data_IF_334439678386
#
_entry.id   IF_334439678386
#
_cell.length_a   1.000
_cell.length_b   1.000
_cell.length_c   1.000
_cell.angle_alpha   90.00
_cell.angle_beta   90.00
_cell.angle_gamma   90.00
#
_symmetry.space_group_name_H-M   'P 1'
#
loop_
_entity.id
_entity.type
_entity.pdbx_description
1 polymer ?
#
# COMPACT_ATOMS: atom_id res chain seq x y z
N UNK A 1 -9.29 -48.78 -1.47
CA UNK A 1 -8.30 -48.47 -1.79
C UNK A 1 -7.69 -47.35 -1.95
N UNK A 2 -6.41 -47.08 -1.14
CA UNK A 2 -5.80 -45.38 -1.02
C UNK A 2 -5.17 -44.98 -2.19
N UNK A 3 -5.21 -43.82 -2.50
CA UNK A 3 -4.39 -43.28 -3.89
C UNK A 3 -3.61 -42.48 -3.31
N UNK A 4 -2.52 -42.21 -3.94
CA UNK A 4 -1.62 -40.72 -3.39
C UNK A 4 -2.44 -40.17 -3.82
N UNK A 5 -2.52 -38.72 -2.96
CA UNK A 5 -3.20 -37.03 -2.81
C UNK A 5 -2.17 -36.65 -4.01
N UNK A 6 -1.14 -36.88 -4.25
CA UNK A 6 -0.53 -35.17 -5.37
C UNK A 6 -0.72 -35.85 -7.05
N UNK A 7 -1.49 -34.67 -7.48
CA UNK A 7 -2.07 -34.78 -8.56
C UNK A 7 -1.11 -35.22 -10.25
N UNK A 8 -1.42 -36.16 -10.66
CA UNK A 8 -0.99 -37.23 -11.91
C UNK A 8 -0.17 -38.06 -10.72
N UNK A 9 -0.15 -39.06 -10.01
CA UNK A 9 0.22 -39.65 -9.23
C UNK A 9 -0.87 -40.83 -9.30
N UNK A 10 -0.08 -42.32 -10.02
CA UNK A 10 -1.19 -43.66 -9.85
C UNK A 10 -1.28 -44.26 -8.83
N UNK A 11 -0.11 -44.78 -7.71
CA UNK A 11 0.07 -45.09 -6.47
C UNK A 11 -0.83 -45.53 -5.82
N UNK A 12 -1.65 -46.31 -5.16
CA UNK A 12 -2.18 -46.76 -4.88
C UNK A 12 -1.94 -47.92 -3.67
N UNK A 13 -2.62 -48.12 -2.99
CA UNK A 13 -2.64 -49.49 -1.64
C UNK A 13 -2.97 -50.61 -2.57
N UNK A 14 -2.27 -51.97 -2.47
CA UNK A 14 -2.83 -53.33 -2.56
C UNK A 14 -2.17 -53.34 -3.80
N UNK A 15 -1.61 -53.23 -4.42
CA UNK A 15 -0.12 -53.41 -5.65
C UNK A 15 1.40 -53.79 -5.07
N UNK A 16 2.12 -54.96 -5.81
CA UNK A 16 3.61 -54.59 -5.49
C UNK A 16 3.90 -53.69 -5.55
N UNK A 17 4.02 -52.31 -4.37
CA UNK A 17 4.22 -50.69 -4.13
C UNK A 17 6.25 -50.73 -4.02
N UNK A 18 6.87 -49.88 -5.25
CA UNK A 18 7.99 -49.77 -5.01
C UNK A 18 8.11 -48.31 -3.94
N UNK A 19 7.27 -48.50 -3.60
CA UNK A 19 7.36 -46.67 -2.51
C UNK A 19 5.87 -47.32 -1.60
N UNK A 20 6.45 -46.53 -0.29
CA UNK A 20 5.62 -46.45 0.78
C UNK A 20 4.77 -45.10 0.85
N UNK A 21 3.42 -45.14 1.15
CA UNK A 21 2.47 -44.16 1.36
C UNK A 21 2.17 -43.41 3.08
N UNK A 22 2.59 -42.57 3.06
CA UNK A 22 2.74 -41.66 4.24
C UNK A 22 1.49 -40.98 4.75
N UNK A 23 0.74 -40.58 6.07
CA UNK A 23 0.14 -39.97 6.49
C UNK A 23 0.23 -38.36 6.57
N UNK A 24 -0.35 -37.85 6.23
CA UNK A 24 -0.51 -36.03 6.68
C UNK A 24 0.22 -35.77 7.99
N UNK A 25 0.88 -34.76 8.20
CA UNK A 25 1.62 -34.12 9.72
C UNK A 25 -0.03 -34.50 10.02
N UNK A 26 -0.11 -34.33 11.59
CA UNK A 26 -1.23 -33.56 12.27
C UNK A 26 -0.66 -32.36 12.65
N UNK A 27 0.21 -31.73 13.10
CA UNK A 27 0.11 -30.29 13.16
C UNK A 27 -0.61 -29.44 11.77
N UNK A 28 -1.35 -28.55 11.85
CA UNK A 28 -2.17 -28.27 10.83
C UNK A 28 -1.14 -27.22 10.29
N UNK A 29 -0.28 -26.39 10.35
CA UNK A 29 0.22 -25.81 9.53
C UNK A 29 1.34 -26.72 8.41
N UNK A 30 1.84 -27.47 8.64
CA UNK A 30 2.86 -28.74 8.07
C UNK A 30 1.78 -29.26 7.40
N UNK A 31 0.58 -30.09 7.55
CA UNK A 31 -0.42 -30.28 6.83
C UNK A 31 -1.16 -29.27 5.07
N UNK A 32 -1.37 -27.75 5.98
CA UNK A 32 -1.99 -26.76 4.98
C UNK A 32 -0.36 -26.83 3.85
N UNK A 33 0.92 -27.00 4.13
CA UNK A 33 1.83 -26.80 3.59
C UNK A 33 2.20 -28.01 2.46
N UNK A 34 1.67 -29.42 2.85
CA UNK A 34 1.88 -29.92 2.40
C UNK A 34 0.50 -30.59 0.79
N UNK A 35 -0.63 -29.77 1.50
CA UNK A 35 -1.65 -29.90 0.94
C UNK A 35 -1.39 -28.78 -0.25
N UNK A 36 -0.96 -28.06 -0.06
CA UNK A 36 -0.79 -27.12 -1.10
C UNK A 36 0.39 -27.36 -1.98
N UNK A 37 1.83 -27.95 -1.50
CA UNK A 37 2.41 -28.27 -2.40
C UNK A 37 1.92 -29.88 -3.32
N UNK A 38 0.89 -30.46 -2.85
CA UNK A 38 -0.32 -30.93 -3.84
C UNK A 38 -0.73 -30.99 -5.07
N UNK A 39 -0.74 -29.45 -4.92
CA UNK A 39 -1.77 -28.64 -5.85
C UNK A 39 -3.22 -29.29 -6.82
N UNK A 40 -3.66 -29.58 -5.91
CA UNK A 40 -5.22 -30.71 -5.80
C UNK A 40 -5.97 -29.85 -5.80
N UNK A 41 -6.57 -29.72 -6.72
CA UNK A 41 -8.00 -28.61 -7.01
C UNK A 41 -9.35 -29.33 -7.49
N UNK A 42 -8.99 -30.35 -7.36
CA UNK A 42 -10.42 -31.33 -7.93
C UNK A 42 -11.75 -31.92 -6.91
N UNK A 43 -10.59 -31.81 -5.65
CA UNK A 43 -11.03 -32.21 -4.30
C UNK A 43 -10.12 -31.64 -2.75
N UNK A 44 -10.79 -31.21 -1.99
CA UNK A 44 -10.16 -31.44 -0.64
C UNK A 44 -9.75 -32.36 0.15
N UNK A 45 -8.83 -31.99 0.82
CA UNK A 45 -8.24 -33.24 1.45
C UNK A 45 -9.23 -33.75 2.59
N UNK A 46 -8.75 -34.90 3.01
CA UNK A 46 -9.46 -35.89 4.05
C UNK A 46 -8.31 -36.99 4.69
N UNK A 47 -8.90 -36.80 6.02
CA UNK A 47 -7.52 -37.30 7.17
C UNK A 47 -7.12 -38.90 6.54
N UNK A 48 -7.91 -39.59 5.67
CA UNK A 48 -7.67 -40.74 5.54
C UNK A 48 -6.47 -40.50 4.21
N UNK A 49 -6.49 -39.28 3.87
CA UNK A 49 -5.47 -39.35 2.28
C UNK A 49 -3.59 -39.72 2.69
N UNK A 50 -3.36 -40.40 1.98
CA UNK A 50 -2.07 -40.78 2.12
C UNK A 50 -0.94 -39.97 0.70
N UNK A 51 0.16 -39.97 1.05
CA UNK A 51 0.83 -39.10 -0.19
C UNK A 51 2.06 -40.31 -0.63
N UNK A 52 2.50 -40.89 -1.43
CA UNK A 52 3.74 -41.49 -1.71
C UNK A 52 4.69 -40.85 -1.60
N UNK A 53 5.88 -41.67 -0.88
CA UNK A 53 7.16 -41.48 -0.62
C UNK A 53 7.85 -41.24 -1.78
N UNK A 54 7.63 -41.57 -3.06
CA UNK A 54 8.28 -40.97 -4.01
C UNK A 54 8.26 -39.02 -4.34
N UNK A 55 7.49 -38.74 -3.54
CA UNK A 55 7.11 -36.99 -3.59
C UNK A 55 8.68 -35.83 -2.24
N UNK A 56 9.23 -37.28 -1.55
CA UNK A 56 9.81 -36.69 -0.75
C UNK A 56 11.39 -36.89 -1.29
N UNK A 57 12.26 -35.94 -0.75
CA UNK A 57 13.69 -36.32 -1.16
C UNK A 57 14.25 -37.58 -0.28
N UNK A 58 15.08 -38.69 -0.76
CA UNK A 58 15.53 -39.68 -0.21
C UNK A 58 14.20 -40.82 0.15
N UNK A 59 12.84 -40.36 -0.21
CA UNK A 59 11.44 -41.12 0.55
C UNK A 59 11.56 -40.85 1.66
N UNK A 60 12.11 -39.95 2.32
CA UNK A 60 11.81 -39.66 4.01
C UNK A 60 10.73 -38.76 3.94
N UNK A 61 10.20 -38.78 5.29
CA UNK A 61 8.87 -37.87 5.38
C UNK A 61 9.70 -36.89 6.03
N UNK A 62 10.47 -36.86 6.55
CA UNK A 62 11.07 -35.91 7.55
C UNK A 62 11.14 -34.44 6.47
N UNK A 63 11.67 -35.19 5.28
CA UNK A 63 11.99 -33.84 4.25
C UNK A 63 11.00 -32.83 3.74
N UNK A 64 9.39 -33.53 3.91
CA UNK A 64 8.54 -32.99 3.24
C UNK A 64 8.13 -33.58 1.57
N UNK A 65 6.75 -33.40 1.19
CA UNK A 65 7.09 -33.84 -0.12
C UNK A 65 7.68 -31.96 -0.93
N UNK A 66 8.58 -32.50 -1.73
CA UNK A 66 9.56 -31.51 -2.80
C UNK A 66 9.01 -32.23 -4.26
N UNK A 67 8.64 -33.61 -4.60
CA UNK A 67 8.73 -33.78 -5.92
C UNK A 67 7.96 -34.15 -6.76
N UNK A 68 7.82 -33.61 -7.73
CA UNK A 68 6.43 -33.77 -8.47
C UNK A 68 6.82 -33.38 -9.79
N UNK A 69 5.68 -33.93 -10.43
CA UNK A 69 6.09 -34.09 -11.90
C UNK A 69 5.99 -32.28 -12.52
N UNK A 70 5.33 -31.50 -11.78
CA UNK A 70 5.37 -30.05 -11.99
C UNK A 70 6.57 -29.05 -11.58
N UNK A 71 7.04 -29.86 -11.03
CA UNK A 71 8.35 -29.13 -10.20
C UNK A 71 10.00 -29.55 -10.70
N UNK A 72 9.21 -30.29 -12.04
CA UNK A 72 10.62 -30.92 -12.49
C UNK A 72 11.91 -29.74 -13.27
N UNK A 73 11.54 -28.63 -13.60
CA UNK A 73 12.34 -27.52 -13.25
C UNK A 73 12.75 -26.30 -11.86
N UNK A 74 12.57 -26.73 -11.56
CA UNK A 74 12.71 -26.12 -9.84
C UNK A 74 13.52 -26.93 -8.80
N UNK A 75 14.34 -26.72 -9.00
CA UNK A 75 15.00 -27.32 -7.35
C UNK A 75 14.15 -26.56 -6.03
N UNK A 76 14.29 -26.85 -5.49
CA UNK A 76 14.26 -27.29 -4.29
C UNK A 76 13.17 -26.26 -3.72
N UNK A 77 11.82 -26.14 -3.29
CA UNK A 77 10.99 -25.11 -2.77
C UNK A 77 11.95 -24.47 -1.50
N UNK A 78 11.85 -23.27 -1.70
CA UNK A 78 12.88 -22.45 -0.67
C UNK A 78 12.59 -22.81 0.66
N UNK A 79 13.67 -22.94 1.93
CA UNK A 79 12.88 -23.18 3.07
C UNK A 79 12.59 -22.19 3.90
N UNK A 80 11.60 -21.40 3.85
CA UNK A 80 10.90 -20.38 4.41
C UNK A 80 11.80 -20.46 6.24
N UNK A 81 12.34 -20.05 6.39
CA UNK A 81 12.22 -19.86 7.84
C UNK A 81 11.65 -19.66 8.91
N UNK A 82 10.80 -20.24 9.64
CA UNK A 82 9.55 -20.18 10.38
C UNK A 82 10.36 -19.00 11.60
N UNK A 83 9.55 -17.62 11.58
CA UNK A 83 9.95 -16.87 12.38
C UNK A 83 9.92 -17.74 13.88
N UNK A 84 11.10 -17.93 14.73
CA UNK A 84 10.62 -18.33 16.18
C UNK A 84 10.15 -17.40 16.71
N UNK A 85 8.67 -17.69 17.38
CA UNK A 85 7.97 -16.74 17.81
C UNK A 85 9.00 -16.67 18.94
N UNK A 86 9.10 -15.30 19.80
CA UNK A 86 10.19 -14.64 20.65
C UNK A 86 9.06 -15.32 21.64
N UNK A 87 9.34 -16.00 23.08
CA UNK A 87 8.63 -15.85 24.17
C UNK A 87 8.33 -15.01 25.05
N UNK A 88 7.08 -14.27 25.13
CA UNK A 88 7.01 -13.46 25.95
C UNK A 88 7.09 -13.65 27.40
N UNK A 89 8.40 -13.43 27.85
CA UNK A 89 9.09 -13.82 29.29
C UNK A 89 7.79 -12.66 30.04
N UNK A 90 6.78 -13.08 30.57
CA UNK A 90 5.98 -12.16 31.65
C UNK A 90 6.82 -11.55 32.81
N UNK A 91 7.01 -10.24 32.80
CA UNK A 91 7.89 -9.70 33.69
C UNK A 91 7.25 -10.52 35.18
N UNK A 92 8.95 -10.84 35.70
CA UNK A 92 8.90 -11.17 37.01
C UNK A 92 8.31 -10.15 38.10
N UNK A 93 7.43 -9.82 38.61
CA UNK A 93 7.05 -9.04 40.00
C UNK A 93 8.24 -9.52 41.19
N UNK A 94 9.72 -8.45 41.24
CA UNK A 94 10.36 -8.87 42.26
C UNK A 94 9.83 -7.60 43.15
N UNK A 95 9.62 -8.27 44.36
CA UNK A 95 9.12 -7.17 46.00
C UNK A 95 10.58 -6.51 45.97
N UNK A 96 11.08 -5.16 45.80
CA UNK A 96 12.10 -4.60 46.09
C UNK A 96 12.06 -4.50 47.76
N UNK A 97 12.84 -5.35 48.75
CA UNK A 97 12.77 -5.08 50.28
C UNK A 97 14.40 -4.08 50.04
N UNK A 98 13.66 -2.57 50.96
CA UNK A 98 15.12 -1.77 51.30
C UNK A 98 15.62 -2.24 52.25
N UNK A 99 17.31 -2.31 51.82
CA UNK A 99 18.38 -1.96 52.58
C UNK A 99 19.63 -1.44 51.87
N UNK A 100 19.98 -0.44 52.15
CA UNK A 100 21.58 -0.16 52.47
C UNK A 100 22.54 0.46 51.39
N UNK A 101 22.13 2.23 51.33
CA UNK A 101 23.36 2.62 50.93
C UNK A 101 24.73 2.09 50.63
N UNK A 102 25.55 2.24 50.35
CA UNK A 102 26.67 2.47 50.27
C UNK A 102 27.59 3.27 49.19
N UNK A 103 28.27 4.56 49.79
CA UNK A 103 29.21 5.27 48.75
C UNK A 103 30.07 4.89 48.13
N UNK A 104 30.77 5.14 47.10
CA UNK A 104 32.33 5.41 46.82
C UNK A 104 32.08 4.92 44.93
N UNK A 105 32.90 5.85 44.42
CA UNK A 105 33.83 6.24 43.69
C UNK A 105 33.63 6.53 42.35
N UNK A 106 34.51 7.69 42.24
CA UNK A 106 34.79 8.65 41.17
C UNK A 106 35.11 8.06 40.38
N UNK A 107 35.10 8.27 38.93
CA UNK A 107 35.26 8.00 37.61
C UNK A 107 35.94 9.41 36.89
N UNK A 108 36.93 9.57 36.75
CA UNK A 108 37.35 11.04 35.90
C UNK A 108 37.09 11.31 34.80
N UNK A 109 36.53 11.96 34.15
CA UNK A 109 36.69 12.04 32.74
C UNK A 109 37.38 13.21 31.99
N UNK A 110 38.29 13.12 31.35
CA UNK A 110 39.53 14.07 30.71
C UNK A 110 38.82 14.97 29.83
N UNK A 111 38.84 15.63 29.57
CA UNK A 111 38.55 16.69 29.13
C UNK A 111 39.59 17.61 29.01
N UNK A 112 39.75 17.19 26.97
CA UNK A 112 40.46 17.37 25.67
C UNK A 112 40.00 18.76 25.19
N UNK A 113 40.03 20.18 25.59
CA UNK A 113 40.41 21.23 25.06
C UNK A 113 41.13 22.24 25.12
N UNK A 114 41.91 21.99 23.70
CA UNK A 114 42.93 23.43 23.77
C UNK A 114 42.12 24.38 22.75
N UNK A 115 41.75 25.48 23.92
CA UNK A 115 41.91 26.61 22.93
C UNK A 115 42.76 27.50 23.68
N UNK A 116 43.58 27.80 22.58
CA UNK A 116 44.44 29.01 23.12
C UNK A 116 43.97 30.32 22.77
N UNK A 117 44.16 31.17 24.29
CA UNK A 117 43.57 32.52 24.40
C UNK A 117 44.84 33.53 23.55
N UNK A 118 44.35 34.49 23.67
CA UNK A 118 45.67 35.72 23.42
C UNK A 118 45.73 36.72 24.10
N UNK A 119 46.97 36.47 24.74
CA UNK A 119 47.26 37.49 25.96
C UNK A 119 46.93 39.21 25.46
N UNK A 120 46.83 40.30 26.56
CA UNK A 120 46.63 41.33 26.64
C UNK A 120 45.34 41.83 26.34
N UNK A 121 44.49 42.58 27.42
CA UNK A 121 43.65 43.10 27.61
C UNK A 121 44.20 43.94 28.62
N UNK A 122 44.31 45.22 28.70
CA UNK A 122 44.51 46.20 29.67
C UNK A 122 43.56 46.08 30.57
N UNK A 123 43.50 46.36 31.69
CA UNK A 123 42.04 46.90 32.55
C UNK A 123 42.53 47.84 33.19
N UNK A 124 41.56 49.03 32.01
CA UNK A 124 41.00 49.95 32.48
C UNK A 124 40.29 49.30 33.91
N UNK A 125 41.01 50.80 35.20
CA UNK A 125 40.00 50.32 36.68
C UNK A 125 39.03 51.81 36.52
N UNK A 126 37.79 51.33 36.42
CA UNK A 126 36.76 52.25 36.60
C UNK A 126 35.88 51.71 37.74
N UNK A 127 36.34 51.78 39.00
CA UNK A 127 35.64 51.66 40.08
C UNK A 127 34.38 52.57 40.24
N UNK A 128 33.26 52.31 39.50
CA UNK A 128 31.93 53.40 40.03
C UNK A 128 30.72 52.61 40.18
N UNK A 129 30.78 51.31 40.90
CA UNK A 129 29.38 50.48 40.89
C UNK A 129 29.70 50.38 42.61
N UNK A 130 29.50 51.37 43.33
CA UNK A 130 29.02 50.90 44.84
C UNK A 130 27.99 52.16 45.11
N UNK A 131 27.00 51.74 44.47
CA UNK A 131 25.54 52.59 45.25
C UNK A 131 24.13 51.85 45.27
N UNK A 132 24.29 50.44 45.14
CA UNK A 132 22.88 49.89 44.89
C UNK A 132 23.17 49.38 46.30
N UNK A 133 22.20 49.34 47.07
CA UNK A 133 22.19 48.82 48.56
C UNK A 133 21.81 47.05 48.27
N UNK A 134 22.12 46.04 48.97
CA UNK A 134 22.44 44.81 49.13
C UNK A 134 21.10 44.34 49.54
N UNK A 135 20.15 45.03 49.50
CA UNK A 135 18.90 44.73 49.75
C UNK A 135 17.92 44.39 48.29
N UNK A 136 18.50 45.77 47.25
CA UNK A 136 18.03 45.80 45.90
C UNK A 136 18.60 44.87 44.98
N UNK A 137 19.90 44.16 45.05
CA UNK A 137 20.11 43.10 44.59
C UNK A 137 19.49 41.77 44.87
N UNK A 138 19.19 41.63 46.42
CA UNK A 138 18.78 40.55 46.83
C UNK A 138 17.28 39.97 46.20
N UNK A 139 16.76 41.09 46.02
CA UNK A 139 15.01 41.36 45.69
C UNK A 139 14.81 41.11 44.24
N UNK A 140 15.81 41.40 43.13
CA UNK A 140 16.29 41.45 41.55
C UNK A 140 16.64 40.41 41.65
N UNK A 141 17.41 39.30 42.38
CA UNK A 141 17.58 38.02 42.10
C UNK A 141 16.80 37.30 42.81
N UNK A 142 15.86 37.29 43.51
CA UNK A 142 14.75 36.36 44.08
C UNK A 142 13.72 37.08 42.95
N UNK A 143 13.77 37.83 42.32
CA UNK A 143 12.62 37.58 41.12
C UNK A 143 13.38 37.09 40.06
N UNK A 144 14.60 37.56 39.97
CA UNK A 144 14.65 36.71 38.65
C UNK A 144 15.01 34.93 38.83
N UNK A 145 15.25 34.56 40.14
CA UNK A 145 15.10 32.85 40.19
C UNK A 145 12.83 32.46 40.62
N UNK A 146 12.61 33.18 40.35
CA UNK A 146 10.90 32.87 40.64
C UNK A 146 10.76 33.33 38.94
N UNK A 147 11.22 33.37 38.18
CA UNK A 147 10.86 33.41 36.60
C UNK A 147 11.32 32.63 36.27
N UNK A 148 12.95 32.26 36.43
CA UNK A 148 13.36 30.83 36.11
C UNK A 148 12.49 29.47 36.52
N UNK A 149 12.20 29.98 37.75
CA UNK A 149 11.14 28.55 38.46
C UNK A 149 10.01 28.75 37.35
N UNK A 150 9.78 29.53 36.89
CA UNK A 150 8.28 30.12 36.14
C UNK A 150 8.46 29.31 34.53
N UNK A 151 9.25 29.74 34.10
CA UNK A 151 9.87 28.87 32.70
C UNK A 151 10.25 27.60 32.98
N UNK A 152 11.15 27.13 34.02
CA UNK A 152 11.13 25.52 33.81
C UNK A 152 9.87 24.96 34.03
N UNK A 153 8.67 25.63 34.84
CA UNK A 153 7.56 25.28 34.82
C UNK A 153 6.88 24.63 33.53
N UNK A 154 7.12 25.74 33.08
CA UNK A 154 6.42 26.23 31.42
C UNK A 154 7.03 25.07 30.36
N UNK A 155 8.58 25.26 30.76
CA UNK A 155 9.52 24.36 29.64
C UNK A 155 8.79 22.80 30.10
N UNK A 156 8.88 22.31 31.01
CA UNK A 156 8.06 20.94 31.87
C UNK A 156 6.73 20.70 31.11
N UNK A 157 5.91 21.45 31.23
CA UNK A 157 4.93 21.51 30.42
C UNK A 157 4.87 21.22 29.16
N UNK A 158 5.49 22.19 28.27
CA UNK A 158 5.60 21.82 26.95
C UNK A 158 6.50 20.54 26.45
N UNK A 159 7.58 20.08 27.13
CA UNK A 159 7.58 18.99 27.12
C UNK A 159 6.81 17.83 27.42
N UNK A 160 5.60 17.51 28.21
CA UNK A 160 4.84 17.08 28.67
C UNK A 160 3.64 17.12 27.39
N UNK A 161 3.63 17.80 26.65
CA UNK A 161 2.45 18.03 25.95
C UNK A 161 3.33 16.88 24.44
N UNK A 162 2.86 16.04 24.10
CA UNK A 162 3.36 14.52 22.99
C UNK A 162 3.40 15.82 21.57
N UNK A 163 4.45 15.26 21.06
CA UNK A 163 4.51 16.20 20.06
C UNK A 163 3.67 15.68 19.15
N UNK A 164 2.63 16.99 18.14
CA UNK A 164 1.77 16.48 16.86
C UNK A 164 2.94 16.58 16.12
N UNK A 165 2.52 15.34 14.69
CA UNK A 165 3.03 15.03 13.85
C UNK A 165 2.30 16.75 12.86
N UNK A 166 3.57 17.13 12.18
CA UNK A 166 2.91 17.92 10.96
C UNK A 166 3.89 18.23 9.72
N UNK A 167 3.26 19.17 8.80
CA UNK A 167 4.46 18.65 7.76
C UNK A 167 5.62 19.32 7.63
N UNK A 168 5.59 20.53 8.72
CA UNK A 168 6.78 20.93 9.26
C UNK A 168 8.55 19.79 9.65
N UNK A 169 7.85 18.64 9.79
CA UNK A 169 8.55 17.77 10.62
C UNK A 169 9.00 16.73 9.99
N UNK A 170 8.21 17.32 8.36
CA UNK A 170 8.96 16.10 7.45
C UNK A 170 8.99 16.69 5.70
N UNK A 171 8.74 17.75 5.91
CA UNK A 171 8.55 18.70 4.39
C UNK A 171 9.89 18.57 3.76
N UNK A 172 11.02 18.91 4.42
CA UNK A 172 12.75 18.83 4.30
C UNK A 172 13.26 17.20 4.01
N UNK A 173 12.34 16.46 4.60
CA UNK A 173 12.89 15.05 4.57
C UNK A 173 12.37 14.19 3.16
N UNK A 174 12.92 14.08 2.12
CA UNK A 174 12.77 13.02 0.87
C UNK A 174 11.83 11.76 1.19
N UNK A 175 12.99 11.20 1.72
CA UNK A 175 12.40 9.62 2.32
C UNK A 175 11.21 9.94 3.16
N UNK A 176 11.16 10.60 4.18
CA UNK A 176 9.55 10.85 4.96
C UNK A 176 8.49 10.98 3.92
N UNK A 177 8.58 12.01 2.89
CA UNK A 177 7.86 12.61 1.92
C UNK A 177 7.07 11.72 0.97
N UNK A 178 8.09 10.45 0.72
CA UNK A 178 7.91 9.52 -0.09
C UNK A 178 7.01 8.26 0.51
N UNK A 179 7.48 8.13 1.72
CA UNK A 179 7.20 7.30 2.74
C UNK A 179 5.65 7.58 3.32
N UNK A 180 5.04 8.70 3.68
CA UNK A 180 4.09 9.26 4.37
C UNK A 180 2.84 9.43 3.16
N UNK A 181 3.75 10.22 2.43
CA UNK A 181 2.44 10.83 1.32
C UNK A 181 2.60 10.47 -0.44
N UNK A 182 3.82 9.42 -0.64
CA UNK A 182 4.15 9.40 -1.81
C UNK A 182 4.56 10.25 -2.67
N UNK A 183 4.50 11.24 -2.39
CA UNK A 183 4.93 12.70 -3.51
C UNK A 183 6.31 13.34 -3.16
N UNK A 184 6.76 14.13 -3.75
CA UNK A 184 7.86 14.71 -3.68
C UNK A 184 7.33 16.29 -2.51
N UNK A 185 8.33 16.68 -2.11
CA UNK A 185 7.81 18.16 -1.23
C UNK A 185 7.13 19.60 -2.94
N UNK A 186 7.79 19.63 -3.79
CA UNK A 186 7.14 20.05 -4.73
C UNK A 186 5.73 19.53 -5.25
N UNK A 187 5.47 18.35 -5.22
CA UNK A 187 4.43 17.86 -5.43
C UNK A 187 3.24 18.11 -4.81
N UNK A 188 4.00 17.92 -3.51
CA UNK A 188 2.81 18.30 -2.11
C UNK A 188 2.38 20.17 -2.17
N UNK A 189 3.63 20.69 -2.41
CA UNK A 189 2.89 22.15 -2.52
C UNK A 189 1.99 22.32 -3.38
N UNK A 190 2.25 21.97 -4.74
CA UNK A 190 1.42 21.93 -6.01
C UNK A 190 -0.32 21.35 -5.20
N UNK A 191 -0.25 20.21 -4.60
CA UNK A 191 -1.41 20.06 -4.47
C UNK A 191 -1.91 20.83 -3.08
N UNK A 192 -1.72 21.15 -2.34
CA UNK A 192 -1.63 22.00 -1.18
C UNK A 192 -2.15 23.25 -1.76
N UNK A 193 -1.65 23.91 -2.81
CA UNK A 193 -2.32 25.09 -3.54
C UNK A 193 -3.37 25.13 -4.32
N UNK A 194 -3.46 23.87 -4.64
CA UNK A 194 -4.78 23.60 -5.40
C UNK A 194 -6.05 23.14 -4.30
N UNK A 195 -5.85 22.84 -3.50
CA UNK A 195 -6.70 22.17 -1.98
C UNK A 195 -7.11 23.83 -1.20
N UNK A 196 -6.28 24.31 -1.26
CA UNK A 196 -6.12 25.60 -0.22
C UNK A 196 -7.15 26.77 -1.25
N UNK A 197 -7.22 27.25 -2.67
CA UNK A 197 -7.90 27.40 -3.95
C UNK A 197 -9.72 26.94 -3.76
N UNK A 198 -9.81 25.73 -3.21
CA UNK A 198 -11.45 25.50 -3.28
C UNK A 198 -12.14 25.73 -1.87
N UNK A 199 -11.56 26.70 -0.37
CA UNK A 199 -11.73 27.10 0.46
C UNK A 199 -12.74 28.03 0.62
N UNK A 200 -13.44 28.13 1.63
CA UNK A 200 -13.88 27.65 2.70
C UNK A 200 -14.25 26.04 2.48
N UNK A 201 -14.00 24.95 3.39
CA UNK A 201 -14.53 23.90 3.29
C UNK A 201 -15.60 24.27 3.62
N UNK A 202 -16.78 22.63 2.93
CA UNK A 202 -17.75 22.24 4.10
C UNK A 202 -17.40 20.87 4.90
N UNK A 203 -17.36 20.95 5.68
CA UNK A 203 -15.96 19.20 6.30
C UNK A 203 -17.72 18.46 6.43
N UNK A 204 -17.72 17.41 6.00
CA UNK A 204 -18.64 16.37 6.27
C UNK A 204 -19.16 16.17 7.64
N UNK A 205 -18.99 16.46 8.05
CA UNK A 205 -19.55 16.32 9.68
C UNK A 205 -20.36 17.68 10.09
N UNK A 206 -20.75 18.30 9.29
CA UNK A 206 -21.08 20.04 9.31
C UNK A 206 -20.81 20.53 10.84
N UNK A 207 -19.19 20.43 11.11
CA UNK A 207 -18.62 21.36 12.04
C UNK A 207 -17.22 21.49 11.27
N UNK A 208 -16.28 22.53 11.37
CA UNK A 208 -15.11 23.06 11.39
C UNK A 208 -14.22 22.63 12.18
N UNK A 209 -13.02 22.07 11.48
CA UNK A 209 -11.84 21.61 12.05
C UNK A 209 -10.49 23.49 12.27
N UNK A 210 -10.69 23.64 13.14
CA UNK A 210 -9.75 24.92 13.41
C UNK A 210 -8.57 24.94 13.80
N UNK A 211 -7.86 23.95 14.33
CA UNK A 211 -6.65 23.57 14.95
C UNK A 211 -6.00 23.12 14.32
N UNK A 212 -6.16 22.46 12.95
CA UNK A 212 -5.21 22.01 11.96
C UNK A 212 -4.82 22.92 10.67
N UNK A 213 -3.31 23.33 10.19
CA UNK A 213 -3.63 23.70 8.88
C UNK A 213 -4.17 23.22 7.42
N UNK A 214 -4.36 23.46 6.77
CA UNK A 214 -4.74 23.04 5.30
C UNK A 214 -3.96 21.70 5.40
N UNK A 215 -2.19 22.05 5.18
CA UNK A 215 -0.99 21.27 5.13
C UNK A 215 -1.45 20.04 5.66
N UNK A 216 -1.66 20.19 7.05
CA UNK A 216 -1.52 19.14 8.11
C UNK A 216 -2.75 18.11 7.63
N UNK A 217 -3.69 18.71 7.10
CA UNK A 217 -4.91 18.30 6.88
C UNK A 217 -4.78 17.14 6.22
N UNK A 218 -4.08 18.02 4.30
CA UNK A 218 -3.99 17.17 3.48
C UNK A 218 -2.76 15.96 3.66
N UNK A 219 -1.87 16.47 4.50
CA UNK A 219 -0.87 15.41 5.33
C UNK A 219 -1.65 14.19 5.82
N UNK A 220 -2.27 14.53 6.86
CA UNK A 220 -3.23 13.60 7.39
C UNK A 220 -4.04 12.42 6.53
N UNK A 221 -5.08 13.13 5.45
CA UNK A 221 -5.24 12.11 4.36
C UNK A 221 -4.38 11.75 3.82
N UNK A 222 -3.48 12.01 2.74
CA UNK A 222 -2.07 11.35 2.51
C UNK A 222 -1.88 10.25 3.15
N UNK A 223 -1.49 9.92 4.27
CA UNK A 223 -0.90 9.41 5.09
C UNK A 223 -1.92 7.93 4.80
N UNK A 224 -3.37 8.45 5.35
CA UNK A 224 -4.76 7.59 5.37
C UNK A 224 -4.58 6.66 3.78
N UNK A 225 -4.35 7.77 3.06
CA UNK A 225 -4.60 7.03 1.70
C UNK A 225 -3.04 6.31 1.13
N UNK A 226 -2.26 6.39 1.35
CA UNK A 226 -0.93 6.10 1.87
C UNK A 226 -0.35 4.46 2.30
N UNK A 227 -0.78 4.94 3.49
CA UNK A 227 -0.31 4.23 4.84
C UNK A 227 -1.38 2.95 5.04
N UNK A 228 -2.94 3.24 4.84
CA UNK A 228 -3.89 3.07 5.54
C UNK A 228 -3.96 2.98 6.69
N UNK A 229 -3.21 3.50 7.85
CA UNK A 229 -3.04 3.77 8.66
C UNK A 229 -4.40 3.13 9.60
N UNK A 230 -4.65 3.16 11.16
CA UNK A 230 -6.10 2.93 11.29
C UNK A 230 -6.37 4.60 12.36
N UNK A 231 -7.22 4.79 11.67
CA UNK A 231 -7.80 6.32 12.46
C UNK A 231 -7.55 6.94 14.21
N UNK A 232 -7.54 5.73 14.46
CA UNK A 232 -6.89 5.96 15.98
C UNK A 232 -5.18 6.16 15.99
N UNK A 233 -4.02 5.40 15.41
CA UNK A 233 -3.00 5.75 14.60
C UNK A 233 -2.81 7.12 14.16
N UNK A 234 -3.98 7.56 13.60
CA UNK A 234 -3.54 8.88 12.91
C UNK A 234 -4.06 10.10 14.18
N UNK A 235 -5.16 9.79 14.96
CA UNK A 235 -5.72 10.71 15.71
C UNK A 235 -4.55 10.64 17.43
N UNK A 236 -3.81 9.88 17.47
CA UNK A 236 -2.34 9.30 17.95
C UNK A 236 -1.33 10.04 17.87
N UNK A 237 -0.67 10.17 16.47
CA UNK A 237 -0.21 11.10 15.64
C UNK A 237 0.11 12.38 15.70
N UNK A 238 -1.16 12.63 15.35
CA UNK A 238 -1.71 14.35 15.75
C UNK A 238 -1.93 15.01 16.70
N UNK A 239 -2.59 14.14 17.55
CA UNK A 239 -3.10 14.99 18.70
C UNK A 239 -4.30 15.45 19.05
N UNK A 240 -4.87 14.49 18.40
CA UNK A 240 -6.74 14.91 18.24
C UNK A 240 -7.81 13.77 18.44
N UNK A 241 -8.56 13.95 18.35
CA UNK A 241 -9.56 13.01 18.30
C UNK A 241 -9.68 11.90 17.18
N UNK A 242 -10.63 10.84 16.73
CA UNK A 242 -10.64 10.04 16.47
C UNK A 242 -11.45 10.32 14.34
N UNK A 243 -12.13 11.47 15.59
CA UNK A 243 -13.75 11.62 14.70
C UNK A 243 -13.23 12.89 14.20
N UNK A 244 -12.37 13.98 14.61
CA UNK A 244 -11.66 14.87 13.44
C UNK A 244 -10.92 14.50 12.90
N UNK A 245 -10.32 13.63 12.73
CA UNK A 245 -9.17 12.47 11.12
C UNK A 245 -10.43 11.52 10.56
N UNK A 246 -11.74 11.46 10.82
CA UNK A 246 -12.42 10.76 10.15
C UNK A 246 -13.26 12.06 9.52
N UNK A 247 -13.64 13.35 9.85
CA UNK A 247 -14.08 14.41 9.65
C UNK A 247 -13.15 14.89 8.24
N UNK A 248 -11.30 15.02 8.70
CA UNK A 248 -11.06 15.12 7.82
C UNK A 248 -11.00 14.68 6.82
N UNK A 249 -10.77 13.22 6.66
CA UNK A 249 -9.90 12.27 5.71
C UNK A 249 -11.31 12.46 4.66
N UNK A 250 -12.45 12.33 4.94
CA UNK A 250 -14.10 12.28 4.28
C UNK A 250 -14.11 13.58 3.76
N UNK A 251 -13.54 15.03 4.03
CA UNK A 251 -14.02 16.25 3.89
C UNK A 251 -12.87 16.19 2.04
N UNK A 252 -11.64 15.98 2.86
CA UNK A 252 -10.22 16.20 2.01
C UNK A 252 -10.34 15.12 0.50
N UNK A 253 -10.93 13.59 0.60
CA UNK A 253 -11.36 12.78 -0.32
C UNK A 253 -12.10 13.62 -1.42
N UNK A 254 -13.39 14.11 -1.18
CA UNK A 254 -14.24 14.65 -1.35
C UNK A 254 -13.01 15.95 -2.34
N UNK A 255 -12.69 16.35 -1.92
CA UNK A 255 -11.49 17.91 -2.71
C UNK A 255 -10.34 17.55 -3.45
N UNK A 256 -9.46 16.30 -3.41
CA UNK A 256 -9.14 15.76 -4.08
C UNK A 256 -9.77 15.65 -5.40
N UNK A 257 -10.82 14.00 -4.74
CA UNK A 257 -11.26 13.82 -5.90
C UNK A 257 -11.92 15.01 -7.08
N UNK A 258 -12.27 15.77 -6.51
CA UNK A 258 -13.32 17.44 -7.40
C UNK A 258 -11.82 17.94 -8.64
N UNK A 259 -10.70 18.12 -7.55
CA UNK A 259 -9.66 18.33 -8.07
C UNK A 259 -8.82 17.53 -8.96
N UNK A 260 -8.23 16.32 -8.79
CA UNK A 260 -7.83 15.78 -9.76
C UNK A 260 -8.62 14.81 -10.85
N UNK A 261 -9.71 14.26 -10.17
CA UNK A 261 -10.75 13.24 -11.10
C UNK A 261 -11.17 14.49 -12.09
N UNK A 262 -12.35 15.30 -11.47
CA UNK A 262 -13.15 15.96 -12.44
C UNK A 262 -12.46 17.44 -13.24
N UNK A 263 -11.57 17.63 -12.31
CA UNK A 263 -10.55 19.52 -12.89
C UNK A 263 -9.88 18.93 -14.00
N UNK A 264 -8.97 17.69 -13.29
CA UNK A 264 -7.68 17.50 -14.09
C UNK A 264 -8.06 16.31 -14.94
N UNK A 265 -8.38 14.71 -14.63
CA UNK A 265 -8.55 13.80 -15.86
C UNK A 265 -9.61 13.73 -16.98
N UNK A 266 -10.43 14.21 -16.19
CA UNK A 266 -12.04 14.44 -16.95
C UNK A 266 -11.44 15.78 -17.66
N UNK A 267 -11.02 16.58 -17.33
CA UNK A 267 -10.94 17.81 -18.57
C UNK A 267 -10.02 17.65 -19.26
N UNK A 268 -8.79 16.77 -19.26
CA UNK A 268 -7.57 16.53 -19.76
C UNK A 268 -8.04 15.27 -20.90
N UNK A 269 -8.79 14.42 -20.28
CA UNK A 269 -9.10 13.44 -21.33
C UNK A 269 -8.26 12.12 -22.11
N UNK A 270 -8.74 11.23 -23.23
CA UNK A 270 -8.31 10.77 -23.76
C UNK A 270 -7.21 11.88 -24.72
N UNK A 271 -5.73 11.48 -25.27
CA UNK A 271 -5.19 12.45 -26.10
C UNK A 271 -5.77 11.91 -27.56
N UNK A 272 -5.56 12.67 -28.75
CA UNK A 272 -5.68 12.87 -29.47
C UNK A 272 -4.51 11.54 -30.27
N UNK A 273 -4.98 10.79 -31.30
CA UNK A 273 -4.57 9.84 -32.13
C UNK A 273 -3.16 10.25 -32.34
N UNK A 274 -2.81 11.35 -32.96
CA UNK A 274 -1.53 12.45 -33.65
C UNK A 274 -1.01 12.62 -32.39
N UNK A 275 -1.09 12.89 -31.25
CA UNK A 275 -0.51 13.07 -29.76
C UNK A 275 0.11 11.80 -29.08
N UNK A 276 -0.65 10.64 -29.32
CA UNK A 276 -0.28 9.56 -29.06
C UNK A 276 1.08 9.11 -30.13
N UNK A 277 0.93 8.93 -30.98
CA UNK A 277 1.88 8.68 -32.09
C UNK A 277 3.58 9.43 -32.01
N UNK A 278 3.36 11.04 -31.72
CA UNK A 278 4.21 11.71 -31.12
C UNK A 278 4.73 11.32 -30.13
N UNK A 279 4.65 10.76 -29.06
CA UNK A 279 4.80 10.05 -27.46
C UNK A 279 4.70 8.26 -27.89
N UNK A 280 5.08 7.96 -28.79
CA UNK A 280 4.57 6.26 -29.04
C UNK A 280 6.21 5.63 -28.53
N UNK A 281 5.83 4.96 -27.24
CA UNK A 281 7.10 4.09 -27.51
C UNK A 281 7.48 2.96 -28.44
N UNK A 282 8.50 2.24 -28.30
CA UNK A 282 9.04 1.24 -29.07
C UNK A 282 8.06 -0.08 -29.58
N UNK A 283 7.86 -0.37 -28.02
CA UNK A 283 6.80 -1.41 -27.54
C UNK A 283 5.61 -1.08 -28.38
N UNK A 284 5.18 -0.22 -28.96
CA UNK A 284 3.95 0.05 -29.80
C UNK A 284 4.14 0.35 -31.29
N UNK A 285 5.46 -0.25 -31.66
CA UNK A 285 5.45 -0.28 -33.15
C UNK A 285 4.79 -0.73 -34.26
N UNK A 286 4.44 -1.81 -33.99
CA UNK A 286 3.38 -2.70 -34.67
C UNK A 286 1.75 -2.34 -34.52
N UNK A 287 1.60 -1.31 -33.26
CA UNK A 287 0.28 -0.71 -33.35
C UNK A 287 0.22 0.52 -33.02
N UNK A 288 0.61 0.87 -34.51
CA UNK A 288 0.30 2.51 -34.68
C UNK A 288 -0.23 3.50 -34.52
N UNK A 289 -1.68 2.86 -34.38
CA UNK A 289 -2.75 3.39 -34.24
C UNK A 289 -2.96 3.16 -32.71
N UNK A 290 -2.59 2.63 -31.91
CA UNK A 290 -2.98 2.52 -30.36
C UNK A 290 -3.27 3.70 -29.97
N UNK A 291 -4.18 3.68 -29.58
CA UNK A 291 -4.74 5.22 -28.59
C UNK A 291 -4.59 4.49 -27.35
N UNK A 292 -4.91 3.60 -26.61
CA UNK A 292 -5.13 3.20 -25.31
C UNK A 292 -4.91 1.95 -25.04
N UNK A 293 -4.23 1.66 -24.27
CA UNK A 293 -4.21 0.03 -23.28
C UNK A 293 -5.30 -0.08 -22.08
N UNK A 294 -6.13 -1.12 -22.16
CA UNK A 294 -6.88 -1.12 -20.60
C UNK A 294 -6.66 -2.30 -20.13
N UNK A 295 -7.20 -2.37 -19.14
CA UNK A 295 -7.29 -3.17 -18.09
C UNK A 295 -8.12 -3.21 -16.56
N UNK A 296 -8.90 -4.30 -16.43
CA UNK A 296 -9.58 -4.35 -15.09
C UNK A 296 -8.93 -4.84 -14.12
N UNK A 297 -8.88 -3.69 -13.00
CA UNK A 297 -7.98 -4.14 -11.80
C UNK A 297 -9.04 -4.21 -10.50
N UNK A 298 -8.87 -4.99 -9.31
CA UNK A 298 -9.83 -5.46 -8.36
C UNK A 298 -9.08 -4.93 -7.31
N UNK A 299 -9.67 -4.06 -6.45
CA UNK A 299 -9.59 -3.71 -5.16
C UNK A 299 -10.69 -4.59 -3.84
N UNK A 300 -9.65 -4.98 -2.72
CA UNK A 300 -10.19 -5.76 -2.31
C UNK A 300 -10.77 -5.27 -1.00
N UNK A 301 -12.28 -5.44 -0.41
CA UNK A 301 -13.12 -4.97 1.02
C UNK A 301 -13.55 -5.37 2.24
N UNK A 302 -13.89 -4.92 2.75
CA UNK A 302 -14.29 -5.70 3.91
C UNK A 302 -15.70 -6.56 3.19
N UNK A 303 -16.10 -7.50 3.64
CA UNK A 303 -17.34 -8.04 3.49
C UNK A 303 -18.58 -7.33 4.23
N UNK A 304 -19.49 -6.87 3.43
CA UNK A 304 -20.74 -6.08 2.99
C UNK A 304 -22.01 -6.58 3.95
N UNK A 305 -22.83 -5.83 4.67
CA UNK A 305 -23.70 -6.53 5.91
C UNK A 305 -24.70 -7.64 5.14
N UNK A 306 -25.18 -6.61 4.45
CA UNK A 306 -26.28 -7.29 3.05
C UNK A 306 -25.89 -8.37 1.93
N UNK A 307 -27.15 -9.48 2.48
CA UNK A 307 -26.79 -10.81 1.41
C UNK A 307 -26.18 -10.52 -0.38
N UNK A 308 -27.54 -9.55 -0.68
CA UNK A 308 -26.94 -9.41 -1.90
C UNK A 308 -25.88 -9.00 -2.24
N UNK A 309 -25.75 -7.63 -1.53
CA UNK A 309 -24.50 -7.10 -1.74
C UNK A 309 -23.01 -7.69 -1.23
N UNK A 310 -23.05 -9.11 -0.90
CA UNK A 310 -21.70 -9.72 -0.42
C UNK A 310 -22.05 -10.55 -2.02
N UNK A 311 -23.25 -11.07 -2.45
CA UNK A 311 -23.18 -11.92 -3.51
C UNK A 311 -22.41 -11.22 -4.67
N UNK A 312 -23.17 -9.52 -4.65
CA UNK A 312 -22.40 -8.65 -5.75
C UNK A 312 -21.07 -8.66 -5.83
N UNK A 313 -20.63 -8.16 -4.69
CA UNK A 313 -19.28 -8.01 -4.49
C UNK A 313 -18.00 -9.36 -4.61
N UNK A 314 -18.38 -10.79 -4.51
CA UNK A 314 -17.62 -11.93 -4.60
C UNK A 314 -17.02 -12.28 -6.05
N UNK A 315 -15.69 -11.74 -6.03
CA UNK A 315 -14.85 -12.26 -7.02
C UNK A 315 -14.53 -13.97 -7.13
N UNK A 316 -15.00 -14.37 -8.23
CA UNK A 316 -15.24 -15.78 -8.36
C UNK A 316 -13.07 -15.89 -8.44
N UNK A 317 -12.57 -15.24 -8.98
CA UNK A 317 -11.39 -14.92 -9.44
C UNK A 317 -10.52 -14.63 -8.42
N UNK A 318 -10.88 -14.02 -7.50
CA UNK A 318 -10.11 -13.66 -6.54
C UNK A 318 -10.43 -14.37 -5.26
N UNK A 319 -11.67 -14.82 -5.28
CA UNK A 319 -11.92 -15.48 -4.21
C UNK A 319 -12.08 -14.78 -3.08
N UNK A 320 -12.59 -13.80 -2.90
CA UNK A 320 -12.68 -12.06 -2.25
C UNK A 320 -13.96 -11.81 -2.15
N UNK A 321 -14.21 -10.84 -1.70
CA UNK A 321 -14.88 -9.91 -1.53
C UNK A 321 -14.36 -8.71 -2.35
N UNK A 322 -14.76 -8.09 -3.50
CA UNK A 322 -14.09 -7.17 -4.29
C UNK A 322 -14.88 -6.15 -4.93
N UNK A 323 -14.30 -4.97 -5.29
CA UNK A 323 -14.60 -4.03 -6.62
C UNK A 323 -13.61 -3.56 -7.40
N UNK A 324 -14.18 -3.65 -8.50
CA UNK A 324 -13.50 -3.19 -9.81
C UNK A 324 -13.64 -2.31 -10.61
N UNK A 325 -12.31 -1.59 -11.17
CA UNK A 325 -12.31 -0.13 -12.15
C UNK A 325 -11.82 -0.86 -13.37
N UNK A 326 -12.14 -0.57 -14.43
CA UNK A 326 -11.48 -0.29 -15.68
C UNK A 326 -10.56 0.87 -15.80
N UNK A 327 -9.18 0.57 -15.76
CA UNK A 327 -8.30 1.61 -15.93
C UNK A 327 -7.57 1.81 -17.62
N UNK A 328 -7.31 3.12 -18.03
CA UNK A 328 -6.70 3.21 -19.36
C UNK A 328 -5.69 4.11 -19.49
N UNK A 329 -4.87 3.19 -20.08
CA UNK A 329 -3.44 3.98 -20.20
C UNK A 329 -3.55 4.68 -21.69
N UNK A 330 -2.34 5.77 -21.87
CA UNK A 330 -1.97 6.07 -23.31
C UNK A 330 -0.83 5.30 -23.63
N UNK A 331 -0.21 5.39 -25.20
CA UNK A 331 0.94 4.03 -24.81
C UNK A 331 2.10 4.74 -24.36
N UNK A 332 2.21 5.97 -23.95
CA UNK A 332 3.17 6.67 -23.12
C UNK A 332 3.35 6.38 -21.73
N UNK A 333 2.09 4.71 -20.98
CA UNK A 333 1.64 5.12 -19.99
C UNK A 333 1.31 5.72 -18.79
N UNK A 334 0.99 6.92 -19.87
CA UNK A 334 -0.09 8.24 -18.88
C UNK A 334 -1.48 7.61 -18.53
N UNK A 335 -1.79 7.55 -17.42
CA UNK A 335 -3.07 7.02 -17.16
C UNK A 335 -4.41 8.06 -17.86
N UNK A 336 -5.12 7.82 -18.09
CA UNK A 336 -5.92 8.64 -19.39
C UNK A 336 -7.54 8.63 -18.89
N UNK A 337 -7.71 7.93 -18.21
CA UNK A 337 -9.12 7.35 -18.12
C UNK A 337 -9.64 6.17 -16.87
N UNK A 338 -10.19 6.32 -16.18
CA UNK A 338 -10.48 5.42 -14.64
C UNK A 338 -12.24 5.70 -14.71
N UNK A 339 -12.81 4.47 -14.80
CA UNK A 339 -14.11 3.98 -14.34
C UNK A 339 -14.09 4.42 -13.25
N UNK A 340 -15.51 4.72 -12.69
CA UNK A 340 -16.27 3.95 -11.05
C UNK A 340 -16.32 2.97 -10.73
N UNK A 341 -15.97 2.40 -9.67
CA UNK A 341 -15.97 1.01 -9.00
C UNK A 341 -16.91 -0.05 -9.30
N UNK A 342 -17.07 -0.97 -9.71
CA UNK A 342 -18.15 -2.06 -9.85
C UNK A 342 -18.53 -2.97 -9.18
N UNK A 343 -19.43 -3.67 -8.65
CA UNK A 343 -18.80 -4.97 -7.40
C UNK A 343 -17.99 -5.93 -8.39
N UNK A 344 -17.35 -6.65 -7.51
CA UNK A 344 -16.37 -7.54 -8.01
C UNK A 344 -16.70 -8.71 -9.29
N UNK A 345 -18.33 -9.23 -8.42
CA UNK A 345 -19.10 -10.13 -9.74
C UNK A 345 -18.92 -9.65 -10.91
N UNK A 346 -18.97 -7.71 -11.78
CA UNK A 346 -19.28 -7.86 -12.99
C UNK A 346 -17.89 -8.00 -13.90
N UNK A 347 -18.32 -8.77 -15.05
CA UNK A 347 -17.61 -8.83 -15.96
C UNK A 347 -16.92 -7.21 -16.89
N UNK A 348 -15.76 -7.70 -17.34
CA UNK A 348 -14.92 -6.83 -17.67
C UNK A 348 -15.90 -5.85 -18.97
N UNK A 349 -16.32 -7.01 -19.53
CA UNK A 349 -17.39 -6.51 -20.84
C UNK A 349 -18.47 -5.70 -20.42
N UNK A 350 -19.25 -5.97 -19.16
CA UNK A 350 -20.16 -4.94 -18.77
C UNK A 350 -19.39 -3.65 -18.10
N UNK A 351 -18.46 -4.06 -17.63
CA UNK A 351 -17.60 -2.19 -17.11
C UNK A 351 -17.47 -1.51 -18.47
N UNK A 352 -16.80 -1.95 -19.51
CA UNK A 352 -16.61 -1.13 -20.62
C UNK A 352 -18.11 -0.55 -21.42
N UNK A 353 -19.03 -1.44 -20.94
CA UNK A 353 -20.65 -1.10 -21.67
C UNK A 353 -21.39 0.10 -20.60
N UNK A 354 -21.02 0.23 -19.55
CA UNK A 354 -21.20 1.11 -18.37
C UNK A 354 -20.70 2.20 -18.46
N UNK A 355 -19.28 2.39 -18.03
CA UNK A 355 -18.39 3.07 -17.96
C UNK A 355 -18.00 4.43 -18.97
N UNK A 356 -18.76 4.52 -19.96
CA UNK A 356 -18.57 5.58 -21.03
C UNK A 356 -17.11 5.53 -21.67
N UNK A 357 -16.54 4.51 -21.62
CA UNK A 357 -15.35 4.83 -22.51
C UNK A 357 -15.78 4.82 -23.99
N UNK A 358 -16.65 3.83 -24.53
CA UNK A 358 -16.62 3.70 -25.58
C UNK A 358 -17.52 5.08 -26.90
N UNK A 359 -17.63 6.24 -25.91
CA UNK A 359 -18.08 7.42 -25.97
C UNK A 359 -16.74 7.62 -26.68
N UNK A 360 -15.57 8.13 -25.50
CA UNK A 360 -14.80 8.70 -25.90
C UNK A 360 -13.42 8.05 -27.42
N UNK A 361 -13.97 7.09 -27.74
CA UNK A 361 -12.88 6.67 -29.15
C UNK A 361 -14.01 6.97 -30.38
N UNK A 362 -13.00 7.06 -31.19
CA UNK A 362 -13.33 7.57 -32.76
C UNK A 362 -12.53 6.47 -33.28
N UNK A 363 -13.41 6.63 -35.01
CA UNK A 363 -13.12 5.94 -36.05
C UNK A 363 -10.98 5.76 -36.47
N UNK A 364 -10.56 4.85 -36.34
CA UNK A 364 -9.33 4.98 -36.74
C UNK A 364 -8.70 4.58 -35.36
N UNK A 365 -9.03 4.65 -34.49
CA UNK A 365 -8.64 4.21 -33.08
C UNK A 365 -8.09 2.85 -32.48
N UNK A 366 -7.30 2.46 -31.96
CA UNK A 366 -6.96 0.93 -32.18
C UNK A 366 -6.90 0.57 -30.09
N UNK A 367 -7.40 -0.15 -29.95
CA UNK A 367 -7.74 -0.34 -28.43
C UNK A 367 -6.62 -2.17 -27.91
N UNK A 368 -5.89 -1.72 -27.18
CA UNK A 368 -5.03 -3.30 -26.41
C UNK A 368 -5.64 -3.71 -25.39
N UNK A 369 -6.19 -5.00 -25.27
CA UNK A 369 -6.81 -5.44 -23.73
C UNK A 369 -6.68 -6.67 -23.85
N UNK A 370 -6.89 -7.24 -22.52
CA UNK A 370 -6.78 -8.87 -22.00
C UNK A 370 -7.81 -9.40 -22.65
N UNK A 371 -7.77 -10.68 -22.69
CA UNK A 371 -8.74 -12.06 -23.56
C UNK A 371 -10.28 -11.75 -22.63
N UNK A 372 -9.89 -11.20 -21.54
CA UNK A 372 -11.50 -10.70 -20.60
C UNK A 372 -12.35 -9.95 -21.67
N UNK A 373 -11.71 -8.93 -22.48
CA UNK A 373 -12.83 -7.90 -23.08
C UNK A 373 -12.77 -8.30 -24.42
N UNK A 374 -13.65 -9.72 -24.33
CA UNK A 374 -14.01 -9.74 -25.86
C UNK A 374 -15.80 -8.54 -26.04
N UNK A 375 -15.34 -7.88 -26.62
CA UNK A 375 -16.27 -6.65 -26.64
C UNK A 375 -16.26 -6.02 -28.54
N UNK A 376 -15.70 -7.04 -29.12
CA UNK A 376 -15.97 -6.83 -30.17
C UNK A 376 -17.23 -6.45 -31.48
N UNK A 377 -18.35 -6.84 -30.85
CA UNK A 377 -19.89 -6.39 -31.08
C UNK A 377 -20.44 -4.97 -30.17
N UNK A 378 -19.56 -4.10 -29.60
CA UNK A 378 -19.91 -3.45 -28.99
C UNK A 378 -18.98 -2.27 -29.44
N UNK A 379 -18.10 -2.36 -30.23
CA UNK A 379 -17.02 -1.22 -30.14
C UNK A 379 -18.13 -0.20 -31.50
N UNK A 380 -17.54 0.97 -31.59
CA UNK A 380 -17.70 2.16 -32.71
C UNK A 380 -17.33 1.81 -33.90
N UNK A 381 -18.05 2.52 -34.70
CA UNK A 381 -17.94 1.46 -36.11
C UNK A 381 -16.41 2.02 -36.65
N UNK A 382 -15.47 1.71 -36.84
CA UNK A 382 -14.13 1.98 -37.42
C UNK A 382 -12.81 1.93 -36.09
N UNK A 383 -13.27 1.67 -35.12
CA UNK A 383 -12.25 1.09 -33.92
C UNK A 383 -12.20 0.07 -34.03
N UNK A 384 -10.76 -0.53 -33.46
CA UNK A 384 -10.02 -1.70 -33.52
C UNK A 384 -9.98 -1.86 -32.01
N UNK A 385 -10.07 -3.43 -32.08
CA UNK A 385 -9.73 -4.18 -30.78
C UNK A 385 -8.60 -5.52 -31.09
N UNK A 386 -7.28 -5.33 -30.11
CA UNK A 386 -6.24 -6.07 -30.23
C UNK A 386 -6.11 -7.02 -29.09
N UNK A 387 -6.73 -7.84 -28.67
CA UNK A 387 -6.55 -8.85 -27.40
C UNK A 387 -5.87 -10.48 -28.04
N UNK A 388 -4.98 -11.04 -27.19
CA UNK A 388 -4.00 -12.02 -27.50
C UNK A 388 -5.41 -13.17 -27.91
N UNK A 389 -4.52 -13.76 -28.89
CA UNK A 389 -5.93 -14.76 -29.56
C UNK A 389 -6.16 -15.98 -28.55
N UNK A 390 -7.43 -16.89 -28.69
CA UNK A 390 -7.77 -17.77 -28.24
C UNK A 390 -7.58 -19.20 -28.53
N UNK A 391 -7.17 -19.80 -27.97
CA UNK A 391 -7.02 -21.61 -28.37
C UNK A 391 -7.54 -22.67 -28.62
N UNK A 392 -9.23 -21.71 -28.26
CA UNK A 392 -10.61 -22.59 -28.87
C UNK A 392 -10.05 -24.21 -28.83
N UNK A 393 -10.17 -24.84 -29.91
CA UNK A 393 -9.68 -26.07 -30.55
C UNK A 393 -8.56 -26.32 -30.56
N UNK A 394 -7.53 -25.43 -30.31
CA UNK A 394 -6.10 -26.06 -30.79
C UNK A 394 -5.36 -27.01 -29.48
N UNK A 395 -4.22 -27.35 -29.84
CA UNK A 395 -3.53 -27.66 -28.43
C UNK A 395 -2.41 -26.84 -28.40
N UNK A 396 -2.24 -26.02 -29.33
CA UNK A 396 -0.90 -24.94 -29.14
C UNK A 396 -1.23 -23.68 -29.95
N UNK A 397 -0.75 -22.74 -29.87
CA UNK A 397 -0.40 -21.70 -30.96
C UNK A 397 0.46 -21.88 -31.87
N UNK A 398 -0.38 -21.42 -32.99
CA UNK A 398 0.92 -21.19 -34.15
C UNK A 398 1.77 -20.31 -33.70
N UNK A 399 2.91 -20.32 -34.85
CA UNK A 399 4.07 -19.34 -34.49
C UNK A 399 3.81 -17.54 -34.66
N UNK A 400 2.87 -17.29 -35.71
CA UNK A 400 2.38 -16.18 -35.83
C UNK A 400 1.59 -15.79 -34.71
N UNK A 401 0.57 -16.62 -34.11
CA UNK A 401 -0.45 -16.34 -32.97
C UNK A 401 0.54 -15.97 -31.84
N UNK A 402 1.43 -16.78 -31.73
CA UNK A 402 2.71 -16.36 -30.44
C UNK A 402 3.44 -15.71 -30.54
N UNK A 403 3.75 -14.89 -31.56
CA UNK A 403 4.46 -13.81 -31.49
C UNK A 403 3.20 -12.51 -31.67
N UNK A 404 2.25 -12.66 -32.27
CA UNK A 404 0.82 -11.86 -31.58
C UNK A 404 0.89 -11.61 -30.24
N UNK A 405 0.38 -12.71 -29.70
CA UNK A 405 0.44 -12.85 -27.94
C UNK A 405 1.81 -11.97 -27.32
N UNK A 406 2.99 -12.45 -28.02
CA UNK A 406 4.11 -11.67 -27.21
C UNK A 406 3.73 -10.01 -27.46
N UNK A 407 3.49 -9.50 -28.68
CA UNK A 407 3.34 -8.33 -28.92
C UNK A 407 2.91 -7.32 -28.48
N UNK A 408 1.19 -8.11 -28.17
CA UNK A 408 0.02 -7.35 -27.45
C UNK A 408 0.71 -7.20 -25.56
N UNK A 409 0.98 -8.37 -24.84
CA UNK A 409 1.58 -8.09 -24.14
C UNK A 409 2.90 -7.39 -23.56
N UNK A 410 3.77 -7.57 -24.69
CA UNK A 410 4.36 -6.34 -24.23
C UNK A 410 4.08 -4.75 -24.11
N UNK A 411 3.07 -4.36 -25.12
CA UNK A 411 2.67 -3.20 -25.23
C UNK A 411 1.65 -2.99 -24.28
N UNK A 412 1.24 -4.09 -23.66
CA UNK A 412 -0.17 -3.96 -22.18
C UNK A 412 0.80 -3.96 -21.07
N UNK A 413 1.80 -3.94 -20.94
CA UNK A 413 2.65 -3.79 -19.98
C UNK A 413 2.75 -2.47 -19.00
N UNK A 414 2.05 -1.27 -19.69
CA UNK A 414 2.02 -0.05 -19.22
C UNK A 414 0.93 0.27 -18.70
N UNK A 415 -0.24 -0.81 -18.93
CA UNK A 415 -1.56 -0.32 -18.15
C UNK A 415 -1.37 -1.24 -16.59
N UNK A 416 -0.81 -2.76 -17.20
CA UNK A 416 -0.46 -3.62 -15.62
C UNK A 416 0.34 -2.56 -14.78
N UNK A 417 1.84 -2.11 -15.30
CA UNK A 417 2.75 -1.24 -14.51
C UNK A 417 1.64 0.23 -13.63
N UNK A 418 0.56 0.69 -14.31
CA UNK A 418 -0.55 1.47 -13.84
C UNK A 418 -0.72 1.27 -13.19
N UNK A 419 -1.39 0.36 -12.74
CA UNK A 419 -2.12 -0.95 -11.88
C UNK A 419 -1.49 -1.02 -10.72
N UNK A 420 -0.26 -1.78 -10.93
CA UNK A 420 0.52 -1.83 -9.79
C UNK A 420 0.74 -0.34 -9.04
N UNK A 421 1.37 1.08 -9.77
CA UNK A 421 1.71 2.15 -9.30
C UNK A 421 0.29 2.32 -8.57
N UNK A 422 -1.06 2.51 -9.05
CA UNK A 422 -2.01 2.64 -8.02
C UNK A 422 -2.15 1.99 -7.35
N UNK A 423 -1.86 0.65 -6.92
CA UNK A 423 -2.06 -0.21 -5.58
C UNK A 423 -0.65 0.07 -4.80
N UNK A 424 0.05 1.07 -4.74
CA UNK A 424 1.33 1.48 -4.16
C UNK A 424 0.43 2.12 -2.88
N UNK A 425 -0.71 2.88 -2.98
CA UNK A 425 -1.50 3.30 -2.05
C UNK A 425 -2.21 2.09 -1.22
N UNK A 426 -1.70 1.86 -0.18
CA UNK A 426 -2.47 0.57 0.58
C UNK A 426 -3.84 0.56 1.52
N UNK A 427 -4.27 1.81 0.88
CA UNK A 427 -6.04 2.05 0.78
C UNK A 427 -6.63 0.98 -0.12
N UNK A 428 -5.94 0.96 -1.28
CA UNK A 428 -6.02 0.12 -2.53
C UNK A 428 -5.85 -1.44 -2.09
N UNK A 429 -5.15 -1.59 -1.50
CA UNK A 429 -5.00 -2.75 -0.88
C UNK A 429 -6.02 -3.60 -0.45
N UNK A 430 -6.42 -2.79 0.71
CA UNK A 430 -7.90 -2.99 1.17
C UNK A 430 -8.84 -2.44 1.50
N UNK A 431 -9.97 -1.95 0.84
CA UNK A 431 -10.67 -0.85 1.15
C UNK A 431 -11.85 -1.35 2.53
N UNK A 432 -11.52 -0.32 3.62
CA UNK A 432 -12.15 -0.51 4.96
C UNK A 432 -13.08 -0.10 5.01
N UNK A 433 -14.41 -0.62 5.76
CA UNK A 433 -16.03 -0.56 5.73
C UNK A 433 -16.35 0.52 6.14
N UNK A 434 -15.69 1.70 7.27
CA UNK A 434 -15.97 2.52 6.88
C UNK A 434 -15.88 4.20 5.93
N UNK A 435 -14.57 3.44 5.11
CA UNK A 435 -14.45 4.39 3.80
C UNK A 435 -15.04 3.89 2.86
N UNK A 436 -16.50 2.95 2.51
CA UNK A 436 -16.58 2.26 1.42
C UNK A 436 -17.73 2.63 0.81
N UNK A 437 -18.04 4.10 1.61
CA UNK A 437 -19.14 5.04 0.38
C UNK A 437 -18.16 5.88 0.02
N UNK A 438 -16.91 6.17 0.16
CA UNK A 438 -15.80 7.05 -0.79
C UNK A 438 -15.01 5.87 -1.40
N UNK A 439 -15.16 4.66 -2.09
CA UNK A 439 -14.67 3.55 -2.17
C UNK A 439 -14.05 4.39 -3.91
N UNK A 440 -14.96 4.40 -4.66
CA UNK A 440 -14.90 5.26 -5.82
C UNK A 440 -14.25 6.76 -5.95
N UNK A 441 -13.91 7.14 -4.79
CA UNK A 441 -13.78 8.58 -5.04
C UNK A 441 -12.21 8.32 -4.84
N UNK A 442 -11.86 7.66 -3.65
CA UNK A 442 -10.28 7.23 -3.41
C UNK A 442 -9.72 6.39 -4.60
N UNK A 443 -10.59 5.60 -5.36
CA UNK A 443 -9.81 5.26 -6.62
C UNK A 443 -9.73 6.10 -7.93
#
# INVERSE_FOLDING_TARGET
MVYCFAIGCTHKTGKKLQCNLYRFPTDVRERKRWVERCRRADRDYNPNDRICSCHFLDGKKENGPTIFSYSKNFGCFPDVAIPKRRKIMKPAVEEISASNIDVGAEAEVEANSNITVPDSITVLHDHEYATSSPQHNKASLKHMEEELVKLQQEINMLKLKKPSMTIGNIINDPEKMLLYTSFSADTFYILENLVERMGPFNYYGGWTVVNFSVSDQLLMTLMKLRLNCRDLDLAERFNTSRATVSNIINTFVHALHEILFEGVMKAVGIPSQLKCQGSMPKSFEEFSSARIAMDATEVTQDIPTDMNSQSLAYSNYKSRHTVKALTCVAPNAALVFCSDLYPGSTSDSAIVDHCGILEKLQAGDMILADKGFNIFDKLPNGVTLNIPPFLTSKSHFTKEEAQLCYKIGRSRIHVERANERIKNFEILSHIPSQYRHLSTKIF
#
